data_IF_317287124444
#
_entry.id   IF_317287124444
#
_cell.length_a   1.000
_cell.length_b   1.000
_cell.length_c   1.000
_cell.angle_alpha   90.00
_cell.angle_beta   90.00
_cell.angle_gamma   90.00
#
_symmetry.space_group_name_H-M   'P 1'
#
loop_
_entity.id
_entity.type
_entity.pdbx_description
1 polymer ?
#
# COMPACT_ATOMS: atom_id res chain seq x y z
N UNK A 1 0.48 4.39 11.15
CA UNK A 1 -0.56 3.54 10.85
C UNK A 1 -0.19 2.03 10.93
N UNK A 2 -0.51 0.80 11.33
CA UNK A 2 -0.12 -0.38 10.90
C UNK A 2 -0.25 -0.99 9.35
N UNK A 3 0.45 -1.59 8.80
CA UNK A 3 -0.21 -2.39 7.52
C UNK A 3 0.61 -3.43 7.26
N UNK A 4 -0.91 -4.11 6.85
CA UNK A 4 -0.42 -5.62 6.68
C UNK A 4 0.51 -6.20 5.47
N UNK A 5 0.95 -7.29 4.92
CA UNK A 5 1.76 -7.54 3.88
C UNK A 5 0.71 -7.21 2.49
N UNK A 6 -0.60 -7.12 2.72
CA UNK A 6 -2.00 -7.27 2.06
C UNK A 6 -2.07 -5.82 1.41
N UNK A 7 -1.57 -5.20 2.77
CA UNK A 7 -2.10 -3.58 2.33
C UNK A 7 -0.62 -3.07 1.61
N UNK A 8 -0.13 -3.47 1.88
CA UNK A 8 1.53 -2.73 1.32
C UNK A 8 1.48 -3.21 -0.02
N UNK A 9 0.80 -4.46 -0.52
CA UNK A 9 1.12 -5.06 -1.81
C UNK A 9 0.05 -4.23 -2.83
N UNK A 10 -1.35 -3.65 -2.08
CA UNK A 10 -2.06 -2.67 -2.73
C UNK A 10 -1.79 -1.75 -2.60
N UNK A 11 -1.04 -0.92 -1.99
CA UNK A 11 -1.28 0.57 -1.66
C UNK A 11 -0.76 0.84 -3.58
N UNK A 12 0.36 0.41 -3.52
CA UNK A 12 1.12 0.72 -5.28
C UNK A 12 0.10 0.73 -6.09
N UNK A 13 -1.15 -0.04 -5.76
CA UNK A 13 -1.99 -0.61 -7.39
C UNK A 13 -3.13 0.89 -7.31
N UNK A 14 -3.45 1.89 -6.46
CA UNK A 14 -4.24 3.07 -6.54
C UNK A 14 -3.25 4.48 -6.65
N UNK A 15 -2.19 4.20 -6.41
CA UNK A 15 -1.31 6.00 -6.49
C UNK A 15 -1.59 6.02 -7.91
N UNK A 16 -1.44 7.51 -7.78
CA UNK A 16 -1.49 7.86 -9.24
C UNK A 16 0.06 7.21 -9.96
N UNK A 17 -0.11 6.90 -11.56
CA UNK A 17 0.95 6.61 -12.30
C UNK A 17 1.70 8.19 -13.02
N UNK A 18 0.47 9.11 -13.29
CA UNK A 18 1.47 10.45 -13.01
C UNK A 18 1.12 11.48 -12.55
N UNK A 19 2.28 12.52 -12.77
CA UNK A 19 2.27 13.60 -11.39
C UNK A 19 3.05 14.43 -11.87
N UNK A 20 3.33 15.63 -10.66
CA UNK A 20 4.88 16.46 -11.16
C UNK A 20 5.75 16.00 -10.55
N UNK A 21 6.89 16.39 -10.22
CA UNK A 21 7.81 16.56 -9.75
C UNK A 21 7.93 16.13 -8.14
N UNK A 22 7.36 17.05 -7.50
CA UNK A 22 6.88 16.86 -6.16
C UNK A 22 6.27 15.50 -6.24
N UNK A 23 5.26 14.93 -6.90
CA UNK A 23 4.12 14.01 -6.67
C UNK A 23 4.93 12.86 -6.89
N UNK A 24 5.92 12.48 -7.49
CA UNK A 24 6.90 11.84 -8.07
C UNK A 24 8.06 11.50 -6.46
N UNK A 25 8.37 12.33 -6.04
CA UNK A 25 8.80 12.07 -4.94
C UNK A 25 8.06 11.78 -3.64
N UNK A 26 6.82 12.30 -3.45
CA UNK A 26 6.29 11.55 -2.37
C UNK A 26 5.63 10.32 -2.80
N UNK A 27 5.48 10.11 -4.15
CA UNK A 27 5.06 8.60 -4.02
C UNK A 27 6.86 7.67 -3.85
N UNK A 28 7.66 8.44 -4.06
CA UNK A 28 8.74 7.59 -3.81
C UNK A 28 9.01 7.17 -2.69
N UNK A 29 9.20 8.08 -1.24
CA UNK A 29 9.01 8.19 -0.55
C UNK A 29 7.93 7.00 0.07
N UNK A 30 7.00 7.49 0.22
CA UNK A 30 5.66 6.67 0.50
C UNK A 30 6.29 4.93 0.05
N UNK A 31 6.50 4.96 -1.46
CA UNK A 31 6.71 3.31 -1.45
C UNK A 31 7.62 2.69 -0.79
N UNK A 32 9.10 3.66 -0.70
CA UNK A 32 10.11 3.25 0.13
C UNK A 32 9.42 2.96 1.51
N UNK A 33 8.92 4.06 2.42
CA UNK A 33 7.97 3.34 3.55
C UNK A 33 7.45 2.03 3.64
N UNK A 34 6.96 1.48 2.58
CA UNK A 34 5.94 0.55 2.64
C UNK A 34 6.43 -0.73 1.91
N UNK A 35 7.91 -0.43 1.41
CA UNK A 35 8.63 -1.66 0.58
C UNK A 35 8.76 -2.81 1.58
N UNK A 36 8.52 -4.31 0.65
CA UNK A 36 8.93 -5.81 1.60
C UNK A 36 9.98 -6.14 0.77
N UNK A 37 10.78 -5.60 2.26
CA UNK A 37 12.63 -5.96 1.82
C UNK A 37 12.79 -7.13 1.46
N UNK A 38 13.45 -7.91 1.53
CA UNK A 38 14.12 -9.34 0.96
C UNK A 38 14.77 -10.08 1.82
N UNK A 39 14.85 -9.77 3.22
CA UNK A 39 14.79 -10.26 4.59
C UNK A 39 13.23 -10.82 4.92
N UNK A 40 12.51 -9.51 5.34
CA UNK A 40 10.99 -9.99 5.21
C UNK A 40 10.52 -10.94 4.47
N UNK A 41 10.35 -10.84 2.78
CA UNK A 41 10.00 -11.36 1.63
C UNK A 41 10.37 -13.31 1.85
N UNK A 42 11.69 -13.21 2.32
CA UNK A 42 12.22 -14.50 2.38
C UNK A 42 11.67 -15.25 3.88
N UNK A 43 11.23 -14.15 4.99
CA UNK A 43 10.75 -14.70 6.04
C UNK A 43 9.40 -15.28 6.18
N UNK A 44 8.58 -14.61 5.16
CA UNK A 44 7.18 -14.59 5.23
C UNK A 44 6.75 -15.59 4.10
N UNK A 45 7.69 -16.46 3.64
CA UNK A 45 7.84 -17.14 2.25
C UNK A 45 7.37 -16.56 0.87
N UNK A 46 7.03 -15.07 0.55
CA UNK A 46 6.20 -14.22 -0.03
C UNK A 46 6.92 -14.80 -1.29
N UNK A 47 6.02 -15.24 -2.52
CA UNK A 47 6.60 -15.80 -3.90
C UNK A 47 5.58 -15.82 -4.82
N UNK A 48 5.37 -15.50 -5.91
CA UNK A 48 4.62 -15.71 -7.17
C UNK A 48 4.18 -17.14 -7.34
N UNK A 49 3.28 -17.73 -7.18
CA UNK A 49 2.42 -19.10 -7.90
C UNK A 49 3.10 -19.24 -9.25
N UNK A 50 4.27 -20.42 -9.84
CA UNK A 50 4.17 -20.07 -11.41
C UNK A 50 3.25 -21.04 -11.93
N UNK A 51 2.59 -21.32 -11.18
CA UNK A 51 1.25 -22.03 -11.96
C UNK A 51 -0.28 -21.15 -12.52
N UNK A 52 -0.18 -20.33 -11.26
CA UNK A 52 -1.95 -19.40 -11.43
C UNK A 52 -1.23 -17.98 -11.22
N UNK A 53 0.13 -17.32 -11.35
CA UNK A 53 0.37 -16.28 -11.18
C UNK A 53 0.00 -15.63 -9.97
N UNK A 54 -0.53 -16.29 -9.13
CA UNK A 54 -1.12 -15.66 -7.29
C UNK A 54 0.35 -15.64 -6.85
N UNK A 55 0.07 -14.01 -5.90
CA UNK A 55 1.56 -13.88 -4.71
C UNK A 55 0.66 -14.73 -3.57
N UNK A 56 1.80 -15.31 -2.82
CA UNK A 56 1.44 -16.43 -1.54
C UNK A 56 2.66 -15.97 -0.50
N UNK A 57 1.90 -15.88 0.30
CA UNK A 57 3.12 -15.47 1.64
C UNK A 57 2.17 -16.59 3.10
N UNK A 58 3.50 -16.61 3.77
CA UNK A 58 2.72 -17.13 5.21
C UNK A 58 1.77 -16.04 6.40
N UNK A 59 0.73 -15.92 6.08
CA UNK A 59 0.16 -14.90 7.45
C UNK A 59 -0.14 -15.42 8.26
N UNK A 60 1.14 -16.80 8.69
CA UNK A 60 1.29 -16.93 10.11
C UNK A 60 2.42 -15.89 11.09
N UNK A 61 3.58 -16.13 9.82
CA UNK A 61 4.42 -15.01 10.14
C UNK A 61 4.52 -13.80 9.62
N UNK A 62 3.48 -13.18 9.05
CA UNK A 62 3.74 -11.65 8.93
C UNK A 62 3.72 -10.73 10.53
N UNK A 63 3.92 -9.59 9.93
CA UNK A 63 4.27 -8.54 11.26
C UNK A 63 3.55 -7.81 10.89
N UNK A 64 2.52 -6.66 11.34
CA UNK A 64 2.34 -5.49 10.64
C UNK A 64 3.84 -4.57 10.78
N UNK A 65 3.85 -3.66 9.51
CA UNK A 65 4.58 -2.40 9.59
C UNK A 65 3.92 -1.59 9.93
N UNK A 66 4.41 -0.78 11.16
CA UNK A 66 4.16 0.74 11.64
C UNK A 66 4.63 1.38 10.91
N UNK A 67 4.04 2.29 10.28
CA UNK A 67 4.43 3.39 8.93
C UNK A 67 3.92 4.26 9.39
N UNK A 68 5.08 5.99 9.55
CA UNK A 68 4.46 7.20 10.28
C UNK A 68 4.51 8.10 8.21
N UNK A 69 3.86 8.66 8.24
CA UNK A 69 3.71 9.03 7.03
C UNK A 69 3.45 10.90 7.49
N UNK A 70 3.92 11.49 6.70
CA UNK A 70 4.07 13.32 6.86
C UNK A 70 2.87 13.82 6.47
N UNK A 71 2.55 15.09 6.92
CA UNK A 71 1.12 15.93 6.35
C UNK A 71 1.35 16.02 4.43
N UNK A 72 2.45 15.89 4.14
CA UNK A 72 2.21 16.22 2.78
C UNK A 72 2.28 14.28 1.46
N UNK A 73 2.56 13.49 2.68
CA UNK A 73 2.19 12.18 2.16
C UNK A 73 1.27 11.84 2.28
N UNK A 74 0.34 11.91 3.70
CA UNK A 74 -1.16 12.02 3.78
C UNK A 74 -2.02 12.71 3.28
N UNK A 75 -1.48 13.89 2.55
CA UNK A 75 -2.64 14.60 1.87
C UNK A 75 -2.86 14.00 0.33
N UNK A 76 -1.21 13.68 -0.06
CA UNK A 76 -1.12 12.90 -1.31
C UNK A 76 -2.07 11.58 -1.51
N UNK A 77 -1.88 10.79 -0.42
CA UNK A 77 -2.49 9.28 0.12
C UNK A 77 -4.08 9.62 -0.45
N UNK A 78 -4.71 10.91 0.66
CA UNK A 78 -6.19 11.42 0.19
C UNK A 78 -6.28 11.71 -0.92
N UNK A 79 -6.19 12.63 -1.72
CA UNK A 79 -5.74 12.62 -3.39
C UNK A 79 -6.39 11.45 -4.24
N UNK A 80 -5.13 10.07 -3.77
CA UNK A 80 -5.15 8.99 -4.30
C UNK A 80 -6.74 8.26 -4.28
N UNK A 81 -7.08 8.12 -2.72
CA UNK A 81 -7.79 7.43 -2.52
C UNK A 81 -9.61 8.44 -3.00
N UNK A 82 -9.24 9.61 -3.40
CA UNK A 82 -10.38 10.16 -3.95
C UNK A 82 -10.21 10.22 -5.41
N UNK A 83 -9.45 9.91 -6.08
CA UNK A 83 -9.57 9.50 -7.40
C UNK A 83 -9.69 8.57 -8.26
N UNK A 84 -9.68 7.60 -7.10
CA UNK A 84 -10.05 6.22 -7.50
C UNK A 84 -11.35 5.84 -7.09
N UNK A 85 -12.12 6.69 -6.07
CA UNK A 85 -13.82 6.28 -5.78
C UNK A 85 -14.73 6.18 -6.61
N UNK A 86 -14.72 5.99 -8.06
CA UNK A 86 -15.16 6.17 -8.69
C UNK A 86 -15.10 4.91 -10.05
N UNK A 87 -14.08 4.13 -9.49
CA UNK A 87 -13.34 3.08 -10.22
C UNK A 87 -14.32 1.60 -9.53
N UNK A 88 -14.02 0.86 -10.57
CA UNK A 88 -14.69 -0.84 -9.79
C UNK A 88 -13.40 -1.63 -9.31
N UNK A 89 -13.30 -1.57 -8.29
CA UNK A 89 -12.12 -2.50 -7.47
C UNK A 89 -12.78 -3.29 -6.55
N UNK A 90 -12.21 -4.48 -6.82
CA UNK A 90 -12.49 -5.68 -5.60
C UNK A 90 -12.74 -5.08 -4.05
N UNK A 91 -13.44 -5.68 -3.55
CA UNK A 91 -13.77 -5.77 -2.11
C UNK A 91 -12.99 -5.59 -1.40
N UNK A 92 -11.45 -6.71 -0.96
CA UNK A 92 -10.87 -6.45 -0.34
C UNK A 92 -9.95 -5.53 -0.80
N UNK A 93 -9.67 -5.04 -2.04
CA UNK A 93 -8.89 -3.81 -2.51
C UNK A 93 -9.37 -2.31 -1.67
N UNK A 94 -10.66 -1.88 -1.70
CA UNK A 94 -11.68 -1.49 -1.49
C UNK A 94 -11.65 -0.94 0.57
N UNK A 95 -11.13 -2.67 0.88
CA UNK A 95 -11.07 -2.22 2.23
C UNK A 95 -9.43 -2.18 2.74
N UNK A 96 -8.83 -2.34 1.85
CA UNK A 96 -7.41 -1.36 2.39
C UNK A 96 -7.32 0.38 1.72
N UNK A 97 -7.99 0.97 1.05
CA UNK A 97 -8.40 1.96 0.58
C UNK A 97 -8.87 2.87 1.88
N UNK A 98 -10.30 1.91 2.17
CA UNK A 98 -10.81 2.56 2.89
C UNK A 98 -10.22 2.64 4.50
N UNK A 99 -9.53 1.44 5.08
CA UNK A 99 -8.74 1.76 6.17
C UNK A 99 -7.72 2.87 6.01
N UNK A 100 -7.04 3.08 4.58
CA UNK A 100 -5.74 4.04 4.74
C UNK A 100 -6.74 6.00 4.99
N UNK A 101 -7.84 5.77 3.82
CA UNK A 101 -8.19 6.93 3.91
C UNK A 101 -8.97 7.49 5.47
N UNK A 102 -9.61 6.45 5.88
CA UNK A 102 -10.15 6.30 7.60
C UNK A 102 -8.55 7.14 8.24
N UNK A 103 -7.60 6.42 7.86
CA UNK A 103 -6.18 6.74 9.05
C UNK A 103 -5.91 8.29 8.68
N UNK A 104 -6.24 8.76 7.62
CA UNK A 104 -5.86 10.07 7.16
C UNK A 104 -6.91 10.91 7.84
N UNK A 105 -7.97 10.88 8.09
CA UNK A 105 -9.33 11.56 8.45
C UNK A 105 -9.04 11.79 9.60
N UNK A 106 -8.42 10.80 10.35
CA UNK A 106 -8.06 10.92 12.18
C UNK A 106 -7.09 11.74 12.47
N UNK A 107 -6.33 12.33 11.53
CA UNK A 107 -4.98 12.96 11.62
C UNK A 107 -5.13 14.33 11.73
#
# INVERSE_FOLDING_TARGET
MELSVKDRLYLPSFLPARGNFKDFNLKKEILRKIAIPDEERKAIGLHENAEDKRIEWDVEKEKPLAVEFSGDEMEYLRKACERISDEELPDDMWATVSRIYDFIQEK
#
